data_IF_180160384359
#
_entry.id   IF_180160384359
#
_cell.length_a   1.000
_cell.length_b   1.000
_cell.length_c   1.000
_cell.angle_alpha   90.00
_cell.angle_beta   90.00
_cell.angle_gamma   90.00
#
_symmetry.space_group_name_H-M   'P 1'
#
loop_
_entity.id
_entity.type
_entity.pdbx_description
1 polymer ?
#
# COMPACT_ATOMS: atom_id res chain seq x y z
N UNK A 1 -17.21 52.55 -16.67
CA UNK A 1 -17.51 52.29 -15.15
C UNK A 1 -18.77 52.00 -14.47
N UNK A 2 -19.76 52.80 -15.66
CA UNK A 2 -21.24 53.01 -15.24
C UNK A 2 -21.83 51.84 -15.12
N UNK A 3 -21.71 51.15 -15.89
CA UNK A 3 -22.21 49.04 -15.99
C UNK A 3 -21.74 48.50 -14.74
N UNK A 4 -20.80 48.96 -13.62
CA UNK A 4 -20.10 48.17 -12.56
C UNK A 4 -21.01 47.94 -11.51
N UNK A 5 -21.52 47.05 -10.87
CA UNK A 5 -22.47 46.65 -10.35
C UNK A 5 -21.47 47.52 -8.91
N UNK A 6 -22.74 48.45 -7.82
CA UNK A 6 -22.21 48.99 -7.10
C UNK A 6 -22.34 47.66 -5.81
N UNK A 7 -20.95 48.21 -4.88
CA UNK A 7 -20.83 47.02 -3.90
C UNK A 7 -20.14 47.82 -2.45
N UNK A 8 -21.11 47.87 -1.58
CA UNK A 8 -20.70 48.41 -0.21
C UNK A 8 -19.65 48.37 0.42
N UNK A 9 -18.61 47.58 0.14
CA UNK A 9 -17.17 47.20 -0.28
C UNK A 9 -16.12 47.96 -0.78
N UNK A 10 -16.80 48.62 -2.04
CA UNK A 10 -15.78 49.86 -2.91
C UNK A 10 -15.74 51.25 -2.39
N UNK A 11 -15.13 51.39 -2.55
CA UNK A 11 -15.06 52.78 -1.98
C UNK A 11 -14.94 53.76 -3.61
N UNK A 12 -14.00 53.53 -4.16
CA UNK A 12 -13.67 53.90 -5.61
C UNK A 12 -13.12 53.24 -6.87
N UNK A 13 -13.71 53.29 -7.79
CA UNK A 13 -13.26 52.30 -8.77
C UNK A 13 -12.58 53.76 -9.94
N UNK A 14 -11.29 52.98 -10.68
CA UNK A 14 -10.67 53.85 -11.60
C UNK A 14 -9.89 53.15 -12.49
N UNK A 15 -9.91 53.84 -14.20
CA UNK A 15 -9.16 53.24 -14.91
C UNK A 15 -8.16 53.37 -14.76
N UNK A 16 -7.06 52.39 -14.94
CA UNK A 16 -5.64 52.08 -14.97
C UNK A 16 -5.05 51.63 -16.06
N UNK A 17 -4.31 52.60 -17.01
CA UNK A 17 -3.96 52.25 -18.10
C UNK A 17 -4.91 51.64 -19.19
N UNK A 18 -4.28 51.01 -20.04
CA UNK A 18 -5.45 50.44 -21.04
C UNK A 18 -5.77 48.94 -20.69
N UNK A 19 -6.93 48.94 -20.52
CA UNK A 19 -8.01 47.55 -20.21
C UNK A 19 -8.22 46.80 -18.71
N UNK A 20 -7.47 48.23 -17.76
CA UNK A 20 -7.26 47.35 -16.32
C UNK A 20 -8.52 48.30 -15.46
N UNK A 21 -8.99 48.00 -14.62
CA UNK A 21 -9.82 48.73 -13.75
C UNK A 21 -9.26 47.99 -12.33
N UNK A 22 -8.92 49.35 -11.59
CA UNK A 22 -8.81 48.88 -10.22
C UNK A 22 -9.66 49.49 -9.43
N UNK A 23 -10.07 48.66 -8.09
CA UNK A 23 -10.98 48.78 -7.10
C UNK A 23 -10.29 49.11 -5.77
N UNK A 24 -11.10 50.10 -5.51
CA UNK A 24 -10.46 50.95 -3.66
C UNK A 24 -11.22 50.14 -2.92
N UNK A 25 -10.59 49.16 -1.66
CA UNK A 25 -12.15 48.71 -1.23
C UNK A 25 -11.92 49.66 0.45
N UNK A 26 -13.24 49.73 0.50
CA UNK A 26 -13.21 50.43 1.93
C UNK A 26 -12.61 49.43 3.32
N UNK A 27 -11.66 50.65 4.41
CA UNK A 27 -11.55 49.12 5.27
C UNK A 27 -13.17 48.40 5.78
N UNK A 28 -14.22 48.56 5.99
CA UNK A 28 -15.28 47.53 6.09
C UNK A 28 -15.46 46.68 5.47
N UNK A 29 -14.65 46.35 4.54
CA UNK A 29 -14.70 44.91 3.52
C UNK A 29 -13.85 44.35 4.31
N UNK A 30 -12.45 44.52 4.94
CA UNK A 30 -11.66 44.08 5.68
C UNK A 30 -12.40 42.93 7.42
N UNK A 31 -13.11 44.19 7.66
CA UNK A 31 -13.56 43.95 9.09
C UNK A 31 -14.69 42.75 8.49
N UNK A 32 -15.30 42.88 7.56
CA UNK A 32 -16.74 42.06 7.25
C UNK A 32 -16.13 40.71 7.10
N UNK A 33 -14.86 39.87 6.22
CA UNK A 33 -14.33 39.21 5.98
C UNK A 33 -14.23 38.62 7.79
N UNK A 34 -13.60 39.25 9.09
CA UNK A 34 -13.53 38.66 10.13
C UNK A 34 -14.69 38.47 10.65
N UNK A 35 -15.98 38.98 10.33
CA UNK A 35 -17.12 38.73 11.16
C UNK A 35 -17.79 37.38 10.44
N UNK A 36 -17.48 37.13 9.28
CA UNK A 36 -17.46 35.68 8.09
C UNK A 36 -16.68 34.87 8.64
N UNK A 37 -15.80 35.39 8.99
CA UNK A 37 -14.81 33.69 9.83
C UNK A 37 -15.43 33.25 11.15
N UNK A 38 -15.41 34.50 11.99
CA UNK A 38 -16.29 33.96 13.30
C UNK A 38 -17.69 33.60 13.38
N UNK A 39 -18.78 34.03 12.10
CA UNK A 39 -19.66 33.53 12.10
C UNK A 39 -19.31 32.05 11.83
N UNK A 40 -18.81 31.67 10.63
CA UNK A 40 -18.85 30.34 9.87
C UNK A 40 -17.93 29.34 10.58
N UNK A 41 -17.09 29.94 11.36
CA UNK A 41 -16.05 29.70 12.01
C UNK A 41 -15.04 28.34 11.55
N UNK A 42 -15.35 26.84 11.58
CA UNK A 42 -14.60 25.89 10.79
C UNK A 42 -15.26 25.79 9.66
N UNK A 43 -16.27 26.09 9.36
CA UNK A 43 -16.76 25.99 7.89
C UNK A 43 -16.36 27.37 6.88
N UNK A 44 -15.45 27.87 7.39
CA UNK A 44 -15.06 29.55 6.10
C UNK A 44 -13.91 28.87 5.77
N UNK A 45 -13.91 29.30 4.19
CA UNK A 45 -13.71 28.91 3.18
C UNK A 45 -13.92 27.53 2.80
N UNK A 46 -14.90 26.33 3.03
CA UNK A 46 -15.42 25.52 2.37
C UNK A 46 -15.75 25.64 1.06
N UNK A 47 -15.74 24.55 0.46
CA UNK A 47 -16.70 25.24 -1.21
C UNK A 47 -17.51 23.62 -1.49
N UNK A 48 -18.37 23.87 -2.75
CA UNK A 48 -18.84 22.78 -2.95
C UNK A 48 -18.22 22.51 -4.00
N UNK A 49 -17.01 22.51 -4.77
CA UNK A 49 -16.55 22.32 -6.17
C UNK A 49 -16.13 20.20 -6.37
N UNK A 50 -16.33 20.02 -5.01
CA UNK A 50 -16.61 18.48 -5.25
C UNK A 50 -18.03 17.60 -5.18
N UNK A 51 -18.81 18.66 -5.05
CA UNK A 51 -20.86 18.03 -5.59
C UNK A 51 -20.53 16.79 -4.79
N UNK A 52 -19.95 16.43 -3.49
CA UNK A 52 -20.43 15.19 -3.00
C UNK A 52 -19.73 14.30 -3.57
N UNK A 53 -18.90 14.46 -4.93
CA UNK A 53 -18.81 12.84 -5.48
C UNK A 53 -17.61 12.63 -4.91
N UNK A 54 -18.14 10.85 -4.86
CA UNK A 54 -16.96 10.29 -4.58
C UNK A 54 -15.55 10.00 -5.29
N UNK A 55 -14.76 10.56 -4.04
CA UNK A 55 -12.92 10.32 -4.28
C UNK A 55 -12.26 9.83 -3.56
N UNK A 56 -11.46 8.67 -4.12
CA UNK A 56 -10.56 8.00 -2.98
C UNK A 56 -9.19 8.01 -3.46
N UNK A 57 -8.39 8.26 -1.89
CA UNK A 57 -7.07 8.52 -2.16
C UNK A 57 -6.52 7.66 -1.72
N UNK A 58 -5.41 6.50 -1.97
CA UNK A 58 -4.39 5.80 -1.49
C UNK A 58 -3.10 6.44 -1.64
N UNK A 59 -2.77 6.18 -0.21
CA UNK A 59 -1.20 6.62 0.32
C UNK A 59 -0.85 5.90 1.17
N UNK A 60 0.78 6.17 1.52
CA UNK A 60 1.01 5.32 2.16
C UNK A 60 1.80 3.91 2.01
N UNK A 61 0.64 3.07 2.04
CA UNK A 61 0.82 1.56 1.39
C UNK A 61 1.59 0.57 1.57
N UNK A 62 2.75 1.12 3.24
CA UNK A 62 3.58 0.45 2.70
C UNK A 62 3.50 -0.92 3.35
N UNK A 63 4.55 -2.18 3.59
CA UNK A 63 4.47 -3.15 3.62
C UNK A 63 4.62 -3.57 4.96
N UNK A 64 3.49 -4.61 5.28
CA UNK A 64 3.58 -4.78 6.72
C UNK A 64 4.54 -5.97 7.22
N UNK A 65 5.98 -5.34 6.89
CA UNK A 65 7.00 -6.24 7.33
C UNK A 65 8.10 -5.66 8.06
N UNK A 66 7.82 -4.46 8.82
CA UNK A 66 8.35 -3.79 9.31
C UNK A 66 7.99 -2.33 10.00
N UNK A 67 8.21 -1.58 10.83
CA UNK A 67 7.99 -0.26 11.31
C UNK A 67 8.07 0.76 10.19
N UNK A 68 7.03 1.92 10.46
CA UNK A 68 7.18 2.69 9.82
C UNK A 68 8.73 3.56 9.86
N UNK A 69 9.03 4.34 8.88
CA UNK A 69 9.98 5.27 9.07
C UNK A 69 9.76 6.68 8.31
N UNK A 70 10.19 7.84 8.36
CA UNK A 70 10.35 9.31 7.82
C UNK A 70 9.79 9.22 6.46
N UNK A 71 9.95 8.04 5.22
CA UNK A 71 9.73 8.30 3.91
C UNK A 71 8.24 7.89 3.91
N UNK A 72 7.98 7.36 4.77
CA UNK A 72 6.25 7.03 5.05
C UNK A 72 5.51 7.96 5.79
N UNK A 73 5.93 8.40 6.62
CA UNK A 73 5.66 9.69 7.66
C UNK A 73 5.52 10.67 6.38
N UNK A 74 6.33 11.20 5.41
CA UNK A 74 6.09 12.12 4.22
C UNK A 74 5.36 12.01 3.87
N UNK A 75 4.50 10.68 2.78
CA UNK A 75 3.62 10.28 2.29
C UNK A 75 2.00 10.11 3.12
N UNK A 76 2.12 10.03 4.03
CA UNK A 76 1.38 10.41 5.27
C UNK A 76 0.68 11.52 5.11
N UNK A 77 1.70 12.35 5.20
CA UNK A 77 1.23 13.82 5.89
C UNK A 77 0.67 14.57 4.56
N UNK A 78 1.44 14.38 3.22
CA UNK A 78 0.92 14.65 2.32
C UNK A 78 -0.49 14.35 1.51
N UNK A 79 -0.33 12.95 1.49
CA UNK A 79 -1.94 12.53 1.51
C UNK A 79 -3.41 12.27 2.16
N UNK A 80 -2.99 12.53 3.56
CA UNK A 80 -3.58 13.16 5.02
C UNK A 80 -4.11 14.45 4.73
N UNK A 81 -3.37 15.38 3.71
CA UNK A 81 -3.37 17.20 4.00
C UNK A 81 -4.06 16.98 2.58
N UNK A 82 -3.88 16.13 1.44
CA UNK A 82 -4.57 16.42 0.00
C UNK A 82 -6.03 15.87 0.48
N UNK A 83 -5.96 14.75 1.46
CA UNK A 83 -7.45 14.23 1.75
C UNK A 83 -8.69 15.27 2.25
N UNK A 84 -7.72 15.77 3.82
CA UNK A 84 -8.40 16.94 4.15
C UNK A 84 -8.92 18.15 3.50
N UNK A 85 -8.26 19.04 2.13
CA UNK A 85 -8.03 19.53 1.28
C UNK A 85 -9.36 19.70 0.43
N UNK A 86 -9.69 18.18 -0.32
CA UNK A 86 -10.60 17.94 -1.10
C UNK A 86 -11.79 17.36 -0.52
N UNK A 87 -11.81 17.26 0.83
CA UNK A 87 -13.45 17.31 1.61
C UNK A 87 -13.77 18.53 2.15
N UNK A 88 -13.01 19.03 2.48
CA UNK A 88 -12.96 20.51 2.44
C UNK A 88 -13.32 21.71 1.04
N UNK A 89 -13.29 21.06 0.08
CA UNK A 89 -13.55 21.34 -1.45
C UNK A 89 -14.93 20.89 -1.71
N UNK A 90 -15.40 19.72 -1.05
CA UNK A 90 -16.62 19.44 -1.28
C UNK A 90 -16.74 17.70 -1.71
N UNK A 91 -15.37 16.79 -1.91
CA UNK A 91 -15.53 16.09 -2.04
C UNK A 91 -16.22 14.81 -0.96
N UNK A 92 -17.30 13.96 -1.31
CA UNK A 92 -16.84 12.43 -0.43
C UNK A 92 -15.52 11.74 -0.60
N UNK A 93 -14.55 12.22 0.63
CA UNK A 93 -13.35 11.27 0.42
C UNK A 93 -13.18 10.34 1.26
N UNK A 94 -12.71 9.23 0.58
CA UNK A 94 -12.23 7.86 0.99
C UNK A 94 -11.10 7.67 1.28
N UNK A 95 -10.43 7.60 2.23
CA UNK A 95 -8.85 7.24 2.53
C UNK A 95 -8.27 6.12 2.59
N UNK A 96 -7.49 5.27 1.75
CA UNK A 96 -7.54 3.97 1.69
C UNK A 96 -5.95 3.60 1.68
N UNK A 97 -5.28 2.64 2.34
CA UNK A 97 -4.31 2.09 3.02
C UNK A 97 -4.73 0.20 2.38
N UNK A 98 -3.23 0.41 1.12
CA UNK A 98 -3.48 -0.93 0.80
C UNK A 98 -2.40 -1.72 1.53
N UNK A 99 -2.95 -3.11 1.78
CA UNK A 99 -2.32 -4.28 2.86
C UNK A 99 -1.76 -4.39 1.80
N UNK A 100 -0.31 -4.78 1.24
CA UNK A 100 0.19 -6.54 1.09
C UNK A 100 0.73 -7.48 1.52
N UNK A 101 -0.42 -8.29 2.01
CA UNK A 101 -0.62 -8.82 3.10
C UNK A 101 -0.41 -10.76 2.20
N UNK A 102 -0.47 -10.52 0.66
CA UNK A 102 0.02 -11.89 0.29
C UNK A 102 1.53 -11.74 -0.12
N UNK A 103 1.73 -13.20 -0.22
CA UNK A 103 3.21 -12.89 -1.48
C UNK A 103 4.44 -13.34 -0.04
N UNK A 104 5.20 -13.43 -0.94
CA UNK A 104 6.71 -13.85 -0.06
C UNK A 104 7.07 -13.45 1.47
N UNK A 105 7.15 -11.96 1.12
CA UNK A 105 7.29 -11.07 1.92
C UNK A 105 6.73 -11.52 3.56
N UNK A 106 5.97 -11.45 3.27
CA UNK A 106 4.96 -12.07 5.02
C UNK A 106 5.23 -13.66 5.10
N UNK A 107 5.49 -14.42 4.35
CA UNK A 107 5.97 -15.99 4.48
C UNK A 107 7.34 -15.60 5.47
N UNK A 108 8.37 -14.49 4.76
CA UNK A 108 9.70 -14.43 5.59
C UNK A 108 9.26 -13.79 6.75
N UNK A 109 8.47 -13.08 7.24
CA UNK A 109 8.23 -12.47 7.97
C UNK A 109 7.59 -13.19 9.49
N UNK A 110 6.66 -14.26 8.74
CA UNK A 110 6.27 -15.31 9.81
C UNK A 110 6.95 -16.36 10.12
N UNK A 111 8.37 -16.89 9.41
CA UNK A 111 9.78 -17.85 9.55
C UNK A 111 10.11 -16.44 10.52
N UNK A 112 10.77 -15.66 10.07
CA UNK A 112 11.33 -14.56 11.04
C UNK A 112 11.05 -14.41 12.46
N UNK A 113 9.79 -14.51 12.83
CA UNK A 113 9.21 -14.65 14.10
C UNK A 113 9.09 -16.01 14.66
N UNK A 114 8.70 -17.35 14.07
CA UNK A 114 8.58 -18.16 14.03
C UNK A 114 10.42 -18.78 14.29
N UNK A 115 11.10 -18.65 13.74
CA UNK A 115 12.62 -18.54 14.46
C UNK A 115 13.20 -17.99 15.64
N UNK A 116 12.68 -16.64 15.87
CA UNK A 116 12.80 -16.05 17.14
C UNK A 116 12.23 -17.05 18.00
N UNK A 117 11.18 -17.29 17.82
CA UNK A 117 9.98 -17.74 19.18
C UNK A 117 10.92 -19.49 19.16
N UNK A 118 11.70 -20.12 18.31
CA UNK A 118 12.48 -21.09 18.49
C UNK A 118 13.52 -21.02 19.47
N UNK A 119 14.52 -19.85 19.25
CA UNK A 119 15.36 -19.52 19.82
C UNK A 119 15.11 -19.32 21.44
N UNK A 120 14.01 -18.87 22.16
CA UNK A 120 13.42 -18.82 23.18
C UNK A 120 12.77 -20.16 23.75
N UNK A 121 13.33 -21.56 22.84
CA UNK A 121 13.67 -22.83 23.30
C UNK A 121 14.90 -23.54 23.28
N UNK A 122 15.77 -22.48 22.88
CA UNK A 122 16.81 -23.47 22.27
C UNK A 122 17.82 -24.19 23.50
N UNK A 123 17.28 -24.32 24.97
CA UNK A 123 17.35 -25.71 25.43
C UNK A 123 17.58 -26.69 25.01
N UNK A 124 15.91 -26.76 24.46
CA UNK A 124 15.13 -27.73 24.13
C UNK A 124 15.25 -28.29 23.17
N UNK A 125 15.93 -27.47 21.85
CA UNK A 125 16.05 -27.35 20.50
C UNK A 125 17.27 -27.08 19.85
N UNK A 126 18.32 -27.62 19.45
CA UNK A 126 19.05 -27.49 18.93
C UNK A 126 19.15 -25.98 18.22
N UNK A 127 20.36 -25.23 18.11
CA UNK A 127 20.25 -23.98 17.81
C UNK A 127 20.31 -23.93 16.19
N UNK A 128 19.13 -23.40 15.84
CA UNK A 128 18.53 -22.62 13.92
C UNK A 128 19.95 -21.67 13.52
N UNK A 129 20.46 -21.54 13.13
CA UNK A 129 21.58 -20.85 12.31
C UNK A 129 20.34 -19.37 11.84
N UNK A 130 20.26 -18.41 12.29
CA UNK A 130 19.39 -17.43 11.94
C UNK A 130 19.50 -16.79 10.28
N UNK A 131 18.66 -17.15 9.20
CA UNK A 131 19.23 -16.43 8.11
C UNK A 131 19.21 -15.16 8.17
N UNK A 132 20.17 -14.86 7.16
CA UNK A 132 20.92 -13.07 7.25
C UNK A 132 19.86 -11.84 6.21
N UNK A 133 19.11 -12.77 5.55
CA UNK A 133 17.99 -12.10 4.57
C UNK A 133 16.47 -12.29 5.31
N UNK A 134 16.31 -12.70 6.39
CA UNK A 134 15.48 -12.82 7.25
C UNK A 134 14.84 -11.83 8.04
N UNK A 135 14.20 -11.17 8.80
CA UNK A 135 13.73 -9.51 9.24
C UNK A 135 14.31 -9.76 10.53
N UNK A 136 15.45 -8.95 10.69
CA UNK A 136 15.97 -8.88 12.51
C UNK A 136 15.61 -8.06 12.86
N UNK A 137 14.70 -6.89 13.48
CA UNK A 137 14.54 -6.26 13.88
C UNK A 137 14.07 -6.17 15.38
N UNK A 138 13.60 -5.66 16.51
CA UNK A 138 13.20 -6.27 17.80
C UNK A 138 12.34 -6.37 17.75
N UNK A 139 11.44 -5.94 17.15
CA UNK A 139 9.66 -6.31 16.83
C UNK A 139 9.73 -7.66 16.37
N UNK A 140 10.24 -8.41 16.04
CA UNK A 140 10.20 -9.62 15.13
C UNK A 140 10.21 -10.69 16.73
N UNK A 141 11.42 -10.37 17.63
CA UNK A 141 11.47 -10.61 18.99
C UNK A 141 10.12 -10.62 19.88
N UNK A 142 9.51 -8.91 19.43
CA UNK A 142 8.48 -9.12 20.44
C UNK A 142 7.31 -10.23 20.39
N UNK A 143 7.39 -10.14 18.67
CA UNK A 143 6.02 -11.26 18.07
C UNK A 143 6.11 -12.25 18.93
N UNK A 144 7.48 -12.84 18.54
CA UNK A 144 8.03 -14.21 19.34
C UNK A 144 7.65 -14.68 20.74
N UNK A 145 7.88 -13.44 21.10
CA UNK A 145 7.46 -13.66 23.10
C UNK A 145 6.16 -13.69 23.19
N UNK A 146 5.25 -12.80 22.32
CA UNK A 146 3.97 -12.66 22.53
C UNK A 146 3.35 -14.41 22.24
N UNK A 147 3.58 -14.61 21.30
CA UNK A 147 3.30 -16.50 20.59
C UNK A 147 3.91 -17.24 22.00
N UNK A 148 4.84 -17.18 22.57
CA UNK A 148 5.33 -17.74 23.61
C UNK A 148 4.52 -17.63 24.77
N UNK A 149 3.74 -16.42 25.40
CA UNK A 149 2.95 -16.04 26.21
C UNK A 149 1.56 -16.60 25.54
N UNK A 150 1.28 -16.79 24.40
CA UNK A 150 0.13 -17.06 24.41
C UNK A 150 0.13 -18.85 24.29
N UNK A 151 0.96 -19.25 23.18
CA UNK A 151 0.76 -20.34 23.57
C UNK A 151 1.92 -21.80 24.03
N UNK A 152 2.82 -20.77 24.73
CA UNK A 152 4.07 -21.81 24.91
C UNK A 152 4.71 -22.37 24.10
N UNK A 153 4.93 -23.93 24.45
CA UNK A 153 5.80 -24.93 23.85
C UNK A 153 5.35 -25.56 21.83
N UNK A 154 4.67 -24.77 21.68
CA UNK A 154 3.06 -25.58 20.96
C UNK A 154 4.00 -25.72 19.62
N UNK A 155 4.34 -24.79 19.41
CA UNK A 155 5.38 -24.65 17.51
C UNK A 155 6.55 -24.47 17.53
N UNK A 156 7.39 -25.70 18.60
CA UNK A 156 8.62 -25.92 18.68
C UNK A 156 8.84 -27.33 17.96
N UNK A 157 9.91 -27.48 17.10
CA UNK A 157 10.21 -28.55 16.19
C UNK A 157 11.60 -28.31 16.56
N UNK A 158 12.29 -30.06 16.25
CA UNK A 158 13.70 -30.43 16.33
C UNK A 158 14.37 -29.67 15.50
N UNK A 159 15.33 -29.10 15.32
CA UNK A 159 16.35 -28.11 14.18
C UNK A 159 16.57 -29.26 13.65
N UNK A 160 16.98 -30.00 13.93
CA UNK A 160 17.21 -31.36 12.40
C UNK A 160 15.75 -31.58 11.33
N UNK A 161 14.72 -31.15 11.91
CA UNK A 161 13.52 -31.44 10.97
C UNK A 161 12.95 -29.89 10.05
N UNK A 162 13.54 -29.12 11.04
CA UNK A 162 13.35 -27.68 10.34
C UNK A 162 14.53 -27.64 9.49
N UNK A 163 15.52 -27.77 9.46
CA UNK A 163 16.71 -28.03 8.32
C UNK A 163 16.89 -29.23 7.30
N UNK A 164 16.28 -29.64 7.96
CA UNK A 164 15.86 -30.64 6.57
C UNK A 164 15.96 -30.31 5.32
N UNK A 165 16.89 -30.66 4.13
CA UNK A 165 17.01 -30.45 2.95
C UNK A 165 17.69 -29.09 2.46
N UNK A 166 17.62 -28.09 3.53
CA UNK A 166 17.72 -26.98 3.14
C UNK A 166 18.98 -26.86 3.08
N UNK A 167 19.40 -25.84 1.73
CA UNK A 167 20.85 -25.69 1.37
C UNK A 167 21.95 -25.44 2.38
N UNK A 168 22.78 -25.12 2.40
CA UNK A 168 23.87 -24.78 3.73
C UNK A 168 23.88 -23.08 3.21
N UNK A 169 24.33 -22.22 4.37
CA UNK A 169 24.37 -21.08 4.18
C UNK A 169 25.42 -20.75 3.61
N UNK A 170 26.00 -19.69 2.72
CA UNK A 170 26.99 -19.24 1.92
C UNK A 170 28.10 -18.35 3.48
N UNK A 171 29.27 -18.27 2.80
CA UNK A 171 29.98 -17.36 4.24
C UNK A 171 29.13 -15.91 4.10
N UNK A 172 28.91 -15.63 5.36
CA UNK A 172 28.43 -14.08 5.41
C UNK A 172 29.25 -12.94 4.93
N UNK A 173 30.40 -13.11 4.59
CA UNK A 173 31.30 -12.32 3.63
C UNK A 173 30.97 -12.13 2.06
N UNK A 174 30.45 -13.39 2.06
CA UNK A 174 30.57 -13.47 0.02
C UNK A 174 29.16 -12.63 0.31
N UNK A 175 29.20 -11.48 -0.97
CA UNK A 175 28.24 -10.90 -1.23
C UNK A 175 27.95 -11.26 -3.08
N UNK A 176 28.48 -11.94 -3.82
CA UNK A 176 28.19 -12.19 -5.33
C UNK A 176 26.53 -12.57 -5.17
N UNK A 177 26.37 -12.82 -6.60
CA UNK A 177 24.70 -13.07 -7.15
C UNK A 177 24.68 -14.92 -6.67
N UNK A 178 25.53 -15.39 -7.16
CA UNK A 178 25.62 -17.24 -6.19
C UNK A 178 25.14 -17.29 -4.89
N UNK A 179 26.16 -16.15 -3.82
CA UNK A 179 26.14 -16.29 -2.72
C UNK A 179 24.15 -15.49 -2.05
N UNK A 180 24.15 -14.76 -2.89
CA UNK A 180 22.64 -13.89 -2.66
C UNK A 180 21.85 -15.47 -3.33
N UNK A 181 21.68 -16.12 -4.09
CA UNK A 181 21.04 -17.10 -4.76
C UNK A 181 20.83 -18.34 -4.03
N UNK A 182 21.83 -18.43 -3.10
CA UNK A 182 22.16 -19.46 -2.42
C UNK A 182 21.57 -18.85 -0.80
N UNK A 183 21.54 -17.88 -0.24
CA UNK A 183 20.94 -17.46 0.79
C UNK A 183 18.97 -17.25 0.49
N UNK A 184 18.44 -16.86 -0.56
CA UNK A 184 17.28 -17.14 -1.05
C UNK A 184 16.98 -18.64 -1.13
N UNK A 185 17.94 -19.41 -1.73
CA UNK A 185 17.16 -20.78 -1.72
C UNK A 185 17.12 -21.60 -0.48
N UNK A 186 18.08 -21.00 0.89
CA UNK A 186 18.15 -21.41 2.27
C UNK A 186 16.62 -21.13 2.49
N UNK A 187 16.42 -19.70 2.55
CA UNK A 187 15.26 -19.08 3.06
C UNK A 187 14.20 -19.98 2.61
N UNK A 188 13.83 -19.85 1.13
CA UNK A 188 12.80 -20.66 0.27
C UNK A 188 12.53 -22.29 1.15
N UNK A 189 13.86 -23.00 1.28
CA UNK A 189 13.76 -24.22 1.70
C UNK A 189 13.18 -24.25 3.36
N UNK A 190 13.48 -23.14 4.18
CA UNK A 190 13.08 -22.90 5.71
C UNK A 190 11.57 -22.81 5.03
N UNK A 191 11.19 -21.55 4.56
CA UNK A 191 9.35 -21.58 4.25
C UNK A 191 8.94 -22.63 4.36
N UNK A 192 9.20 -23.24 3.55
CA UNK A 192 8.90 -24.81 3.27
C UNK A 192 8.60 -25.68 3.99
N UNK A 193 9.62 -25.78 4.78
CA UNK A 193 9.80 -27.20 5.98
C UNK A 193 8.79 -26.44 6.91
N UNK A 194 9.57 -24.84 7.53
CA UNK A 194 8.00 -23.85 8.24
C UNK A 194 6.12 -24.43 8.04
N UNK A 195 6.21 -24.47 6.89
CA UNK A 195 4.62 -24.99 6.43
C UNK A 195 4.42 -26.46 6.48
N UNK A 196 5.13 -27.02 5.98
CA UNK A 196 4.94 -28.36 6.33
C UNK A 196 5.15 -28.69 7.37
N UNK A 197 5.60 -28.19 8.91
CA UNK A 197 6.02 -28.81 10.40
C UNK A 197 4.97 -28.33 10.58
N UNK A 198 4.61 -27.04 10.89
CA UNK A 198 3.50 -26.33 11.32
C UNK A 198 1.98 -26.39 10.83
N UNK A 199 1.98 -26.95 9.40
CA UNK A 199 0.04 -27.05 8.73
C UNK A 199 -0.51 -26.19 9.21
N UNK A 200 -1.51 -26.51 9.85
CA UNK A 200 -2.76 -24.99 9.80
C UNK A 200 -1.94 -24.76 10.74
N UNK A 201 -1.07 -24.66 11.50
CA UNK A 201 -0.66 -23.57 12.59
C UNK A 201 -0.27 -22.58 11.87
N UNK A 202 0.61 -22.49 10.81
CA UNK A 202 1.69 -21.67 10.02
C UNK A 202 0.69 -20.55 9.71
N UNK A 203 -1.24 -20.85 9.49
CA UNK A 203 -1.75 -19.81 9.22
C UNK A 203 -1.89 -18.99 11.04
N UNK A 204 -1.87 -19.53 11.39
CA UNK A 204 -2.23 -18.59 12.87
C UNK A 204 -0.72 -17.90 13.02
N UNK A 205 0.60 -18.56 12.75
CA UNK A 205 1.90 -17.54 12.92
C UNK A 205 1.68 -16.39 11.84
N UNK A 206 1.02 -16.77 10.53
CA UNK A 206 1.08 -16.04 9.84
C UNK A 206 0.60 -14.53 10.01
N UNK A 207 -0.92 -15.00 10.40
CA UNK A 207 -1.88 -14.11 10.81
C UNK A 207 -1.76 -13.06 12.12
N UNK A 208 -0.77 -13.92 12.97
CA UNK A 208 -0.30 -13.10 14.20
C UNK A 208 0.67 -11.68 13.76
N UNK A 209 2.04 -12.49 13.39
CA UNK A 209 2.41 -11.37 12.59
C UNK A 209 1.86 -10.31 11.74
N UNK A 210 1.01 -10.61 10.90
CA UNK A 210 0.34 -9.66 10.15
C UNK A 210 -0.62 -8.40 10.91
N UNK A 211 -1.42 -9.15 11.96
CA UNK A 211 -2.05 -8.62 12.73
C UNK A 211 -1.35 -7.24 13.53
N UNK A 212 0.02 -7.53 14.27
CA UNK A 212 0.87 -6.66 15.12
C UNK A 212 1.58 -6.18 14.13
N UNK A 213 1.92 -6.26 13.13
CA UNK A 213 2.29 -5.02 11.83
C UNK A 213 1.48 -4.17 11.17
N UNK A 214 0.32 -4.64 11.32
CA UNK A 214 -0.82 -3.75 10.95
C UNK A 214 -1.13 -2.92 12.35
N UNK A 215 -1.26 -3.57 13.11
CA UNK A 215 -1.77 -2.55 14.43
C UNK A 215 -0.94 -1.58 14.88
N UNK A 216 0.82 -1.94 14.99
CA UNK A 216 1.94 -0.56 14.98
C UNK A 216 1.54 0.17 14.09
N UNK A 217 1.57 0.00 12.68
CA UNK A 217 1.16 0.65 11.86
C UNK A 217 0.15 1.83 11.47
N UNK A 218 -0.73 1.15 12.57
CA UNK A 218 -2.45 2.03 12.69
C UNK A 218 -1.76 3.00 13.63
N UNK A 219 -1.28 2.21 15.25
CA UNK A 219 -1.02 3.18 16.03
C UNK A 219 -0.05 4.71 15.82
N UNK A 220 0.83 4.40 15.05
CA UNK A 220 1.83 5.36 14.64
C UNK A 220 1.21 6.58 13.84
N UNK A 221 0.37 5.94 12.83
CA UNK A 221 0.25 6.74 11.78
C UNK A 221 -1.49 7.54 12.85
N UNK A 222 -1.96 7.06 13.62
CA UNK A 222 -2.90 7.91 14.72
C UNK A 222 -2.29 8.48 15.23
N UNK A 223 -1.32 8.17 16.13
CA UNK A 223 -0.25 9.27 16.49
C UNK A 223 -0.16 10.39 15.82
N UNK A 224 0.37 10.33 14.76
CA UNK A 224 1.28 11.31 13.98
C UNK A 224 -0.86 11.82 13.47
N UNK A 225 -2.16 11.71 13.56
CA UNK A 225 -2.44 12.58 13.09
C UNK A 225 -3.24 12.06 11.68
N UNK A 226 -3.06 11.14 11.21
CA UNK A 226 -3.68 10.37 9.86
C UNK A 226 -4.16 8.71 10.08
N UNK A 227 -5.58 9.39 9.60
CA UNK A 227 -6.43 8.43 9.38
C UNK A 227 -6.90 8.20 8.33
N UNK A 228 -6.63 6.13 8.51
CA UNK A 228 -7.40 5.81 6.80
C UNK A 228 -8.79 5.34 7.48
N UNK A 229 -9.68 5.18 6.35
CA UNK A 229 -11.74 4.72 6.29
C UNK A 229 -11.00 3.51 5.81
N UNK A 230 -10.13 2.62 5.14
CA UNK A 230 -10.01 1.61 4.54
C UNK A 230 -8.80 1.13 4.54
N UNK A 231 -8.71 0.04 5.17
CA UNK A 231 -7.22 -1.13 4.98
C UNK A 231 -7.86 -2.15 3.89
N UNK A 232 -6.83 -2.11 3.14
CA UNK A 232 -7.50 -3.23 1.84
C UNK A 232 -6.62 -4.03 1.67
N UNK A 233 -6.56 -5.33 2.32
CA UNK A 233 -6.26 -6.35 1.89
C UNK A 233 -6.01 -7.18 0.10
N UNK A 234 -4.59 -7.11 -0.02
CA UNK A 234 -4.58 -7.77 -1.45
C UNK A 234 -5.36 -9.32 -1.62
N UNK A 235 -4.56 -10.03 -0.74
CA UNK A 235 -5.29 -11.25 -0.46
C UNK A 235 -6.94 -11.06 -1.12
N UNK A 236 -7.64 -10.31 -0.37
CA UNK A 236 -8.91 -10.58 -0.93
C UNK A 236 -9.03 -10.62 -1.86
N UNK A 237 -8.48 -9.79 -2.87
CA UNK A 237 -7.88 -9.80 -4.45
C UNK A 237 -8.34 -11.55 -5.12
N UNK A 238 -7.64 -12.76 -4.39
CA UNK A 238 -7.41 -13.95 -4.73
C UNK A 238 -8.71 -14.40 -4.41
N UNK A 239 -9.03 -14.06 -3.03
CA UNK A 239 -10.09 -15.14 -2.07
C UNK A 239 -11.37 -14.82 -3.00
N UNK A 240 -11.37 -13.84 -3.18
CA UNK A 240 -12.84 -13.75 -4.51
C UNK A 240 -12.79 -13.95 -5.80
N UNK A 241 -11.60 -14.33 -6.05
CA UNK A 241 -11.06 -14.66 -7.32
C UNK A 241 -11.63 -13.11 -8.49
N UNK A 242 -11.26 -12.26 -8.34
CA UNK A 242 -11.49 -10.59 -8.70
C UNK A 242 -10.18 -10.91 -9.77
N UNK A 243 -8.85 -10.93 -9.44
CA UNK A 243 -7.40 -11.10 -10.33
C UNK A 243 -8.11 -12.02 -11.37
N UNK A 244 -8.74 -13.37 -11.30
CA UNK A 244 -8.86 -14.34 -12.17
C UNK A 244 -9.88 -13.48 -13.46
N UNK A 245 -10.85 -12.65 -12.97
CA UNK A 245 -11.89 -12.25 -13.46
C UNK A 245 -11.22 -11.14 -14.15
N UNK A 246 -10.27 -10.46 -13.43
CA UNK A 246 -9.77 -9.57 -14.21
C UNK A 246 -9.17 -9.67 -15.84
N UNK A 247 -8.14 -10.74 -15.50
CA UNK A 247 -7.58 -11.09 -16.92
C UNK A 247 -8.44 -11.72 -17.55
N UNK A 248 -9.41 -12.60 -17.20
CA UNK A 248 -10.08 -13.36 -18.41
C UNK A 248 -11.21 -11.61 -19.25
N UNK A 249 -11.34 -11.17 -18.24
CA UNK A 249 -12.09 -9.65 -19.18
C UNK A 249 -11.42 -9.60 -20.31
N UNK A 250 -9.95 -9.13 -19.88
CA UNK A 250 -8.83 -8.27 -20.54
C UNK A 250 -9.07 -9.14 -21.85
N UNK A 251 -8.50 -10.62 -21.66
CA UNK A 251 -8.45 -11.74 -22.59
C UNK A 251 -9.40 -12.11 -23.73
N UNK A 252 -11.04 -11.49 -22.93
CA UNK A 252 -12.57 -11.50 -23.64
C UNK A 252 -11.89 -10.48 -24.54
N UNK A 253 -11.69 -8.95 -24.36
CA UNK A 253 -11.26 -8.21 -25.07
C UNK A 253 -10.17 -7.81 -25.80
N UNK A 254 -9.59 -9.07 -26.75
CA UNK A 254 -8.38 -10.05 -27.11
C UNK A 254 -7.45 -9.17 -26.84
N UNK A 255 -7.02 -8.30 -25.48
CA UNK A 255 -5.86 -7.90 -25.16
C UNK A 255 -5.01 -8.78 -24.03
N UNK A 256 -5.00 -9.85 -24.19
CA UNK A 256 -4.42 -11.27 -23.77
C UNK A 256 -4.18 -11.95 -24.56
N UNK A 257 -2.64 -12.56 -24.77
CA UNK A 257 -2.46 -13.98 -25.60
C UNK A 257 -1.62 -14.65 -24.76
N UNK A 258 -1.97 -15.96 -25.12
CA UNK A 258 -0.48 -16.87 -24.68
C UNK A 258 0.71 -16.71 -25.30
N UNK A 259 1.54 -17.20 -24.75
CA UNK A 259 2.96 -17.21 -25.15
C UNK A 259 4.18 -18.35 -24.17
N UNK A 260 4.62 -19.33 -24.69
CA UNK A 260 5.55 -19.97 -23.80
C UNK A 260 5.00 -20.36 -22.18
N UNK A 261 3.44 -21.04 -22.55
CA UNK A 261 2.77 -21.18 -21.52
C UNK A 261 1.98 -20.25 -20.66
N UNK A 262 3.05 -19.05 -20.82
CA UNK A 262 2.22 -18.01 -20.04
C UNK A 262 1.19 -17.15 -20.51
N UNK A 263 0.39 -16.25 -19.84
CA UNK A 263 -0.41 -14.92 -19.62
C UNK A 263 -0.16 -13.99 -20.76
N UNK A 264 -0.08 -12.97 -21.51
CA UNK A 264 0.45 -11.81 -21.93
C UNK A 264 -0.46 -10.59 -21.77
N UNK A 265 -0.68 -9.49 -21.18
CA UNK A 265 -1.11 -8.69 -21.59
C UNK A 265 -0.62 -7.74 -22.62
N UNK A 266 -0.70 -7.19 -23.50
CA UNK A 266 -0.41 -6.44 -24.88
C UNK A 266 -0.65 -4.56 -24.63
N UNK A 267 0.49 -4.67 -22.98
CA UNK A 267 0.64 -3.85 -22.92
C UNK A 267 0.90 -2.43 -23.26
N UNK A 268 2.10 -3.04 -24.80
CA UNK A 268 2.70 -2.10 -26.02
C UNK A 268 1.78 -1.59 -26.49
N UNK A 269 0.81 -2.44 -26.57
CA UNK A 269 -0.50 -1.21 -27.11
C UNK A 269 -1.31 -0.14 -26.70
N UNK A 270 -1.45 -0.14 -25.42
CA UNK A 270 -1.24 1.01 -24.77
C UNK A 270 -0.30 2.26 -24.20
N UNK A 271 0.50 1.81 -24.45
CA UNK A 271 1.65 2.65 -24.48
C UNK A 271 3.03 2.38 -23.29
N UNK A 272 2.95 1.44 -23.17
CA UNK A 272 4.45 0.74 -22.18
C UNK A 272 5.02 0.16 -23.62
N UNK A 273 6.48 -0.04 -22.68
CA UNK A 273 7.84 -0.35 -23.73
C UNK A 273 7.43 -2.14 -24.32
N UNK A 274 6.69 -2.70 -23.46
CA UNK A 274 6.74 -4.44 -23.42
C UNK A 274 5.19 -4.43 -23.44
N UNK A 275 5.27 -5.82 -23.52
CA UNK A 275 4.08 -6.62 -23.23
C UNK A 275 4.39 -7.31 -22.10
N UNK A 276 3.31 -7.58 -21.30
CA UNK A 276 3.68 -7.98 -19.85
C UNK A 276 2.58 -8.96 -19.47
N UNK A 277 3.74 -10.00 -19.04
CA UNK A 277 2.96 -11.05 -18.47
C UNK A 277 1.91 -11.32 -17.20
N UNK A 278 0.91 -11.68 -17.01
CA UNK A 278 -0.05 -11.35 -16.14
C UNK A 278 -0.90 -12.86 -15.58
N UNK A 279 -0.18 -13.93 -15.69
CA UNK A 279 -0.20 -15.33 -15.26
C UNK A 279 1.19 -15.66 -16.21
N UNK A 280 1.28 -16.76 -14.60
CA UNK A 280 2.55 -17.19 -15.77
C UNK A 280 2.73 -18.60 -15.95
N UNK A 281 3.77 -19.90 -16.58
CA UNK A 281 3.35 -20.82 -17.03
C UNK A 281 2.67 -21.86 -15.85
N UNK A 282 3.29 -21.27 -14.79
CA UNK A 282 2.76 -22.34 -13.39
C UNK A 282 1.24 -21.89 -13.06
N UNK A 283 1.10 -21.24 -13.73
CA UNK A 283 -0.65 -20.88 -13.56
C UNK A 283 -0.82 -19.80 -12.56
N UNK A 284 0.30 -19.23 -11.66
CA UNK A 284 0.68 -17.97 -10.71
C UNK A 284 0.39 -16.85 -11.22
N UNK A 285 -0.77 -15.35 -10.88
CA UNK A 285 -1.01 -14.73 -11.36
C UNK A 285 0.59 -13.85 -10.83
N UNK A 286 0.47 -12.91 -11.69
CA UNK A 286 1.48 -12.44 -11.58
C UNK A 286 1.28 -10.80 -10.75
N UNK A 287 2.00 -10.23 -10.13
CA UNK A 287 2.17 -8.89 -9.36
C UNK A 287 0.81 -7.50 -9.83
N UNK A 288 1.22 -7.99 -11.22
CA UNK A 288 0.92 -6.79 -12.12
C UNK A 288 -0.67 -7.13 -12.76
N UNK A 289 -0.91 -8.33 -12.24
CA UNK A 289 -2.47 -8.89 -12.55
C UNK A 289 -3.23 -8.44 -11.41
N UNK A 290 -2.70 -8.46 -9.57
CA UNK A 290 -3.21 -8.11 -8.64
C UNK A 290 -3.51 -6.55 -8.87
N UNK A 291 -2.32 -5.84 -9.11
CA UNK A 291 -2.21 -4.48 -9.17
C UNK A 291 -3.72 -3.82 -10.43
N UNK A 292 -3.98 -4.81 -11.51
CA UNK A 292 -5.06 -4.37 -12.43
C UNK A 292 -6.63 -4.49 -11.60
N UNK A 293 -6.69 -6.03 -11.19
CA UNK A 293 -7.34 -6.52 -10.56
C UNK A 293 -8.06 -5.38 -9.24
N UNK A 294 -7.27 -4.75 -8.35
CA UNK A 294 -7.49 -3.73 -7.29
C UNK A 294 -7.85 -2.52 -8.07
N UNK A 295 -7.30 -1.63 -9.25
CA UNK A 295 -7.51 -0.24 -9.68
C UNK A 295 -8.93 -0.72 -10.25
N UNK A 296 -9.48 -2.00 -10.92
CA UNK A 296 -11.13 -2.44 -11.37
C UNK A 296 -11.87 -2.24 -10.17
N UNK A 297 -11.48 -2.71 -9.00
CA UNK A 297 -12.44 -2.71 -8.02
C UNK A 297 -12.49 -1.43 -7.37
N UNK A 298 -11.17 -0.55 -7.15
CA UNK A 298 -11.64 1.35 -7.17
C UNK A 298 -12.94 0.94 -7.66
N UNK A 299 -12.86 1.23 -9.09
CA UNK A 299 -14.19 1.47 -10.12
C UNK A 299 -15.36 1.06 -9.59
N UNK A 300 -15.21 -0.17 -9.78
CA UNK A 300 -16.54 -0.85 -9.56
C UNK A 300 -17.09 -0.19 -7.75
N UNK A 301 -16.18 0.32 -6.65
CA UNK A 301 -16.76 0.60 -5.79
C UNK A 301 -17.36 1.99 -5.83
N UNK A 302 -17.51 2.57 -7.55
CA UNK A 302 -18.07 3.90 -7.91
C UNK A 302 -17.20 4.95 -7.72
N UNK A 303 -15.88 5.49 -7.43
CA UNK A 303 -15.51 6.08 -7.58
C UNK A 303 -15.01 7.23 -8.79
N UNK A 304 -15.44 8.24 -8.78
CA UNK A 304 -15.58 9.10 -9.87
C UNK A 304 -14.02 9.59 -9.60
N UNK A 305 -13.14 9.46 -8.68
CA UNK A 305 -12.08 9.73 -9.26
C UNK A 305 -11.25 9.11 -7.87
N UNK A 306 -10.05 8.42 -8.49
CA UNK A 306 -9.30 7.76 -7.99
C UNK A 306 -7.64 8.46 -7.91
N UNK A 307 -7.07 8.55 -6.78
CA UNK A 307 -5.33 9.37 -6.64
C UNK A 307 -4.87 7.98 -5.90
N UNK A 308 -3.90 7.65 -6.58
CA UNK A 308 -2.46 7.09 -5.75
C UNK A 308 -1.27 8.10 -5.53
N UNK A 309 -0.78 7.97 -4.36
CA UNK A 309 0.44 8.64 -3.95
C UNK A 309 1.50 7.37 -4.08
N UNK A 310 2.04 7.43 -5.35
CA UNK A 310 3.21 6.87 -5.17
C UNK A 310 4.83 7.56 -4.88
N UNK A 311 5.74 6.35 -4.68
CA UNK A 311 7.05 7.03 -4.94
C UNK A 311 7.11 7.08 -6.19
N UNK A 312 8.67 8.08 -6.15
CA UNK A 312 9.01 8.55 -7.20
C UNK A 312 9.61 6.96 -8.26
N UNK A 313 10.40 5.84 -7.20
CA UNK A 313 10.57 5.03 -8.27
C UNK A 313 9.76 4.53 -8.87
N UNK A 314 7.91 4.71 -8.58
CA UNK A 314 7.05 3.83 -9.20
C UNK A 314 6.93 4.73 -10.47
N UNK A 315 7.52 5.60 -11.45
CA UNK A 315 7.57 6.63 -12.07
C UNK A 315 7.40 5.79 -13.51
N UNK A 316 7.88 4.70 -14.04
CA UNK A 316 7.65 3.85 -15.10
C UNK A 316 6.91 3.02 -15.09
N UNK A 317 5.91 2.69 -14.17
CA UNK A 317 5.22 1.63 -13.48
C UNK A 317 3.79 2.52 -13.94
N UNK A 318 3.15 4.32 -13.95
CA UNK A 318 2.08 4.55 -14.27
C UNK A 318 1.48 4.16 -15.58
N UNK A 319 2.44 4.38 -16.73
CA UNK A 319 2.32 4.03 -18.15
C UNK A 319 1.33 2.32 -18.22
N UNK A 320 2.13 2.06 -17.63
CA UNK A 320 1.55 0.13 -17.42
C UNK A 320 -0.05 -0.09 -17.07
N UNK A 321 -0.21 0.45 -15.91
CA UNK A 321 -1.22 0.93 -14.47
C UNK A 321 -2.48 1.52 -15.76
N UNK A 322 -2.18 2.31 -16.12
CA UNK A 322 -2.80 3.36 -17.31
C UNK A 322 -3.62 2.39 -18.32
N UNK A 323 -2.46 1.71 -19.23
CA UNK A 323 -3.04 1.06 -20.31
C UNK A 323 -3.49 -0.03 -19.88
N UNK A 324 -3.27 -0.73 -18.82
CA UNK A 324 -4.57 -1.76 -18.42
C UNK A 324 -5.80 -1.05 -17.92
N UNK A 325 -6.20 -0.15 -17.51
CA UNK A 325 -7.38 0.36 -17.14
C UNK A 325 -8.22 0.74 -18.55
N UNK A 326 -6.97 1.61 -19.68
CA UNK A 326 -7.70 1.34 -20.81
C UNK A 326 -8.25 0.39 -21.48
N UNK A 327 -7.55 -0.57 -21.36
CA UNK A 327 -8.13 -2.20 -21.99
C UNK A 327 -9.60 -2.48 -21.40
N UNK A 328 -9.90 -2.25 -19.83
CA UNK A 328 -10.44 -2.73 -19.27
C UNK A 328 -11.91 -2.03 -19.55
#
# INVERSE_FOLDING_TARGET
LSEIPKSPFVGKTEIAGAGFINFHLLPSAKLEVIRRILTQGGAFGRSTLGDKKKLQIEFVSANPTGPLHVGHGRGAAYGASLSNLLAFAGWDVTREYYVNDAGRQMDILALSAWLRYMELYAEACARIPFPPNAYQGDYVRDMAEQMKIAHDGKYVRPAATVLQGTPGLPDTERTDDEARAQREAHLDALIANAKALLGEDWNYVHSHVLTEQLEDCRSDLEEFGVHFDVWFSEKSLFDTGLVARCVEQLGKAGHVYDQDGARWFKSSAFGDEKDRVVQRDNGLYTYFASDIAYHLNKYDRGFERIINIWGADHHGYIPRVKGALSAL
#
